data_IF_770768269785
#
_entry.id   IF_770768269785
#
_cell.length_a   1.000
_cell.length_b   1.000
_cell.length_c   1.000
_cell.angle_alpha   90.00
_cell.angle_beta   90.00
_cell.angle_gamma   90.00
#
_symmetry.space_group_name_H-M   'P 1'
#
loop_
_entity.id
_entity.type
_entity.pdbx_description
1 polymer ?
#
# COMPACT_ATOMS: atom_id res chain seq x y z
N UNK A 1 42.28 62.01 32.48
CA UNK A 1 41.31 60.89 32.93
C UNK A 1 40.00 61.04 32.84
N UNK A 2 39.42 60.44 31.95
CA UNK A 2 37.85 59.59 31.99
C UNK A 2 37.63 59.18 30.51
N UNK A 3 37.96 57.95 30.53
CA UNK A 3 37.17 57.16 29.19
C UNK A 3 36.21 56.20 30.55
N UNK A 4 35.31 56.74 29.63
CA UNK A 4 33.74 55.69 30.35
C UNK A 4 33.85 54.53 29.64
N UNK A 5 34.22 53.41 30.19
CA UNK A 5 33.94 52.30 29.45
C UNK A 5 32.56 52.15 28.64
N UNK A 6 31.71 51.70 27.38
CA UNK A 6 30.73 51.34 26.94
C UNK A 6 30.48 50.25 28.04
N UNK A 7 28.88 50.34 28.73
CA UNK A 7 28.43 49.22 29.24
C UNK A 7 27.96 47.87 28.55
N UNK A 8 27.75 46.81 28.81
CA UNK A 8 27.45 45.95 28.62
C UNK A 8 25.73 45.62 27.35
N UNK A 9 26.39 45.49 26.41
CA UNK A 9 24.91 45.13 25.43
C UNK A 9 24.80 43.72 25.90
N UNK A 10 23.96 43.28 26.38
CA UNK A 10 23.74 42.27 26.46
C UNK A 10 22.64 41.86 25.31
N UNK A 11 23.17 40.60 24.35
CA UNK A 11 21.98 40.25 23.23
C UNK A 11 20.77 40.28 23.79
N UNK A 12 19.33 41.26 23.28
CA UNK A 12 18.12 40.93 23.52
C UNK A 12 17.96 39.62 23.26
N UNK A 13 17.28 39.04 24.36
CA UNK A 13 17.19 37.14 24.00
C UNK A 13 15.60 37.46 23.37
N UNK A 14 15.03 38.29 22.52
CA UNK A 14 13.69 38.74 21.78
C UNK A 14 13.76 37.66 20.44
N UNK A 15 14.97 37.31 19.85
CA UNK A 15 14.79 36.72 18.75
C UNK A 15 14.29 35.23 18.68
N UNK A 16 13.31 35.11 18.58
CA UNK A 16 12.98 33.24 18.71
C UNK A 16 13.36 32.62 17.46
N UNK A 17 14.86 32.23 18.08
CA UNK A 17 15.42 30.93 17.08
C UNK A 17 15.03 29.85 17.88
N UNK A 18 13.88 29.07 17.58
CA UNK A 18 13.37 27.86 18.33
C UNK A 18 14.61 27.17 18.48
N UNK A 19 15.05 26.34 19.87
CA UNK A 19 15.89 25.11 20.09
C UNK A 19 15.50 24.12 18.69
N UNK A 20 16.81 23.77 17.91
CA UNK A 20 16.52 22.29 17.33
C UNK A 20 16.10 21.40 18.55
N UNK A 21 15.56 20.94 18.29
CA UNK A 21 14.37 19.65 18.86
C UNK A 21 15.56 18.68 18.80
N UNK A 22 15.99 19.05 20.10
CA UNK A 22 17.33 17.83 20.56
C UNK A 22 16.06 16.31 20.58
N UNK A 23 16.46 15.57 19.68
CA UNK A 23 15.35 13.96 19.52
C UNK A 23 15.68 13.54 20.84
N UNK A 24 14.78 13.83 21.97
CA UNK A 24 15.22 13.14 23.07
C UNK A 24 15.49 11.51 22.62
N UNK A 25 16.89 11.61 23.44
CA UNK A 25 16.97 10.10 23.44
C UNK A 25 16.22 9.48 24.53
N UNK A 26 15.01 9.15 24.25
CA UNK A 26 14.06 8.23 25.53
C UNK A 26 14.57 7.09 25.64
N UNK A 27 14.33 7.03 26.81
CA UNK A 27 14.92 5.61 27.79
C UNK A 27 15.34 4.51 27.37
N UNK A 28 16.18 4.07 27.72
CA UNK A 28 16.92 2.33 27.87
C UNK A 28 16.09 1.70 28.53
N UNK A 29 15.88 1.05 27.18
CA UNK A 29 14.83 -0.61 28.11
C UNK A 29 13.51 -0.97 27.18
N UNK A 30 13.15 -0.54 26.38
CA UNK A 30 12.37 -0.64 24.98
C UNK A 30 13.26 -1.92 24.47
N UNK A 31 12.43 -3.28 24.48
CA UNK A 31 12.83 -4.06 23.44
C UNK A 31 12.68 -3.69 21.85
N UNK A 32 13.23 -3.68 20.85
CA UNK A 32 13.64 -3.04 19.82
C UNK A 32 12.53 -4.14 19.25
N UNK A 33 11.67 -4.40 18.65
CA UNK A 33 10.70 -4.63 17.95
C UNK A 33 10.56 -4.88 16.55
N UNK A 34 11.33 -5.77 15.43
CA UNK A 34 11.47 -5.86 14.35
C UNK A 34 10.39 -6.93 13.78
N UNK A 35 10.15 -6.57 12.20
CA UNK A 35 9.13 -7.38 11.73
C UNK A 35 10.11 -8.37 11.05
N UNK A 36 8.91 -9.71 10.59
CA UNK A 36 10.11 -10.72 10.41
C UNK A 36 11.45 -10.95 9.12
N UNK A 37 10.60 -9.46 7.78
CA UNK A 37 11.77 -9.47 7.19
C UNK A 37 12.86 -8.80 7.53
N UNK A 38 13.08 -7.61 8.03
CA UNK A 38 13.48 -6.80 8.65
C UNK A 38 14.67 -7.36 9.98
N UNK A 39 14.14 -8.39 10.58
CA UNK A 39 14.61 -9.39 10.70
C UNK A 39 15.69 -10.21 10.63
N UNK A 40 15.54 -10.58 9.63
CA UNK A 40 16.35 -11.44 8.94
C UNK A 40 17.43 -10.63 8.56
N UNK A 41 17.73 -9.89 7.84
CA UNK A 41 18.23 -8.48 7.85
C UNK A 41 19.64 -8.51 9.39
N UNK A 42 18.87 -7.86 10.20
CA UNK A 42 19.38 -7.90 11.34
C UNK A 42 20.05 -9.34 11.58
N UNK A 43 19.48 -10.21 11.82
CA UNK A 43 20.08 -11.29 11.71
C UNK A 43 21.49 -11.72 11.20
N UNK A 44 21.09 -11.43 10.24
CA UNK A 44 22.33 -11.39 8.33
C UNK A 44 23.85 -10.73 9.50
N UNK A 45 23.66 -9.31 9.91
CA UNK A 45 24.38 -8.44 10.12
C UNK A 45 25.01 -8.71 12.10
N UNK A 46 24.61 -9.60 12.77
CA UNK A 46 24.43 -9.79 14.13
C UNK A 46 25.16 -11.33 13.72
N UNK A 47 25.18 -12.32 12.68
CA UNK A 47 26.01 -13.47 12.44
C UNK A 47 27.17 -12.77 11.83
N UNK A 48 27.58 -11.67 11.42
CA UNK A 48 28.78 -11.10 10.56
C UNK A 48 30.06 -11.11 11.50
N UNK A 49 31.45 -11.36 11.32
CA UNK A 49 32.34 -10.79 11.97
C UNK A 49 32.30 -9.55 12.15
N UNK A 50 32.76 -8.55 13.49
CA UNK A 50 32.69 -7.49 13.38
C UNK A 50 31.78 -6.27 13.34
N UNK A 51 30.33 -7.20 13.08
CA UNK A 51 29.17 -6.18 13.07
C UNK A 51 28.80 -4.90 11.56
N UNK A 52 29.90 -5.17 10.94
CA UNK A 52 29.64 -4.31 9.42
C UNK A 52 29.55 -5.38 8.25
N UNK A 53 28.74 -4.34 7.55
CA UNK A 53 28.32 -5.54 6.02
C UNK A 53 28.41 -4.33 5.13
N UNK A 54 28.98 -4.85 3.67
CA UNK A 54 28.84 -4.18 2.47
C UNK A 54 27.54 -4.52 1.96
N UNK A 55 26.26 -3.52 1.66
CA UNK A 55 25.21 -3.61 1.51
C UNK A 55 24.85 -4.99 0.12
N UNK A 56 25.88 -4.80 -0.57
CA UNK A 56 25.46 -6.28 -1.67
C UNK A 56 25.67 -7.26 -1.10
N UNK A 57 26.62 -7.78 0.00
CA UNK A 57 26.39 -8.74 0.55
C UNK A 57 25.70 -9.46 1.49
N UNK A 58 25.44 -8.21 2.46
CA UNK A 58 24.13 -7.69 3.95
C UNK A 58 22.78 -8.46 2.68
N UNK A 59 22.64 -8.06 1.17
CA UNK A 59 21.40 -8.11 1.15
C UNK A 59 21.45 -10.01 0.28
N UNK A 60 22.74 -10.52 0.29
CA UNK A 60 22.32 -11.35 -0.42
C UNK A 60 22.36 -12.61 0.72
N UNK A 61 23.30 -12.14 1.91
CA UNK A 61 23.29 -13.18 3.32
C UNK A 61 21.67 -12.84 3.50
N UNK A 62 20.60 -12.32 4.06
CA UNK A 62 19.52 -12.04 4.59
C UNK A 62 18.89 -12.59 3.68
N UNK A 63 18.73 -13.35 2.13
CA UNK A 63 18.46 -13.64 1.64
C UNK A 63 17.23 -13.24 0.71
N UNK A 64 18.10 -11.68 0.32
CA UNK A 64 16.81 -10.85 -0.50
C UNK A 64 17.49 -10.40 -1.42
N UNK A 65 18.44 -11.20 -2.14
CA UNK A 65 18.64 -10.94 -3.32
C UNK A 65 18.14 -10.37 -4.74
N UNK A 66 16.98 -11.42 -4.83
CA UNK A 66 15.99 -10.43 -5.86
C UNK A 66 14.79 -9.61 -5.43
N UNK A 67 14.56 -9.34 -4.20
CA UNK A 67 13.67 -8.64 -3.25
C UNK A 67 13.70 -7.50 -4.05
N UNK A 68 13.07 -6.79 -4.19
CA UNK A 68 12.80 -5.14 -4.14
C UNK A 68 12.61 -4.51 -3.55
N UNK A 69 12.12 -5.10 -2.37
CA UNK A 69 11.44 -4.31 -0.89
C UNK A 69 13.01 -4.03 -0.01
N UNK A 70 14.25 -4.87 -0.04
CA UNK A 70 14.92 -4.82 0.51
C UNK A 70 15.95 -3.09 1.26
N UNK A 71 15.67 -2.08 -0.15
CA UNK A 71 15.66 -1.08 0.58
C UNK A 71 14.90 -0.84 1.88
N UNK A 72 13.61 -0.57 1.63
CA UNK A 72 12.36 -0.33 2.25
C UNK A 72 13.02 -0.57 4.09
N UNK A 73 13.50 -2.11 3.83
CA UNK A 73 13.62 -2.88 5.19
C UNK A 73 15.23 -2.43 5.84
N UNK A 74 15.84 -1.92 5.03
CA UNK A 74 16.87 -0.87 5.46
C UNK A 74 16.85 0.29 6.42
N UNK A 75 15.71 1.38 5.43
CA UNK A 75 14.93 2.59 6.25
C UNK A 75 14.48 2.02 7.26
N UNK A 76 13.51 1.06 7.48
CA UNK A 76 12.96 0.37 8.75
C UNK A 76 13.93 0.78 9.50
N UNK A 77 14.88 -0.23 9.95
CA UNK A 77 16.47 -0.75 10.40
C UNK A 77 16.80 0.79 10.70
N UNK A 78 17.19 1.26 9.85
CA UNK A 78 17.68 2.65 10.02
C UNK A 78 16.88 4.07 10.56
N UNK A 79 15.60 3.91 10.83
CA UNK A 79 14.63 5.23 11.49
C UNK A 79 14.16 3.95 12.79
N UNK A 80 14.51 2.97 13.16
CA UNK A 80 15.04 2.16 14.28
C UNK A 80 15.85 2.58 15.25
N UNK A 81 16.89 2.90 14.74
CA UNK A 81 18.15 3.76 15.17
C UNK A 81 18.87 2.17 14.87
N UNK A 82 18.65 1.20 14.89
CA UNK A 82 19.16 -0.41 14.71
C UNK A 82 20.93 -0.29 14.40
N UNK A 83 20.44 -0.04 13.08
CA UNK A 83 21.53 0.38 12.14
C UNK A 83 22.00 1.37 11.52
N UNK A 84 23.03 1.68 11.22
CA UNK A 84 23.58 2.86 10.53
C UNK A 84 24.46 2.52 8.85
N UNK A 85 23.73 3.09 7.90
CA UNK A 85 24.41 3.01 6.45
C UNK A 85 25.67 4.46 6.42
N UNK A 86 26.33 4.06 6.09
CA UNK A 86 27.92 4.72 5.62
C UNK A 86 27.90 4.62 4.28
N UNK A 87 29.17 5.84 3.95
CA UNK A 87 29.57 5.72 2.56
C UNK A 87 28.91 6.41 1.53
N UNK A 88 29.24 6.27 0.13
CA UNK A 88 28.08 7.03 -1.00
C UNK A 88 27.84 5.79 -1.51
N UNK A 89 26.75 6.03 -2.36
CA UNK A 89 25.18 5.11 -2.65
C UNK A 89 25.59 4.28 -3.32
N UNK A 90 26.91 3.56 -3.69
CA UNK A 90 27.11 2.23 -4.62
C UNK A 90 27.85 1.86 -3.87
N UNK A 91 28.46 2.49 -3.28
CA UNK A 91 29.62 1.20 -1.91
C UNK A 91 29.30 1.39 -0.53
N UNK A 92 27.78 1.29 -0.08
CA UNK A 92 27.30 1.54 1.42
C UNK A 92 27.93 0.04 1.94
N UNK A 93 27.94 0.59 2.88
CA UNK A 93 28.26 -0.03 4.28
C UNK A 93 26.98 0.10 5.64
N UNK A 94 26.80 -1.19 5.97
CA UNK A 94 25.81 -1.03 7.07
C UNK A 94 26.48 -1.79 8.06
N UNK A 95 26.46 -0.93 9.07
CA UNK A 95 27.40 -1.29 11.03
C UNK A 95 25.79 -1.18 12.02
N UNK A 96 26.10 -2.42 12.87
CA UNK A 96 25.21 -2.59 13.80
C UNK A 96 25.49 -1.65 14.74
N UNK A 97 24.19 -0.83 15.48
CA UNK A 97 24.50 0.29 16.30
C UNK A 97 23.95 -0.27 17.74
N UNK A 98 23.15 -1.55 17.68
CA UNK A 98 22.27 -1.94 18.80
C UNK A 98 22.52 -3.59 19.45
N UNK A 99 22.71 -3.79 20.30
CA UNK A 99 23.33 -5.09 20.81
C UNK A 99 22.28 -6.15 20.64
N UNK A 100 22.51 -7.18 20.08
CA UNK A 100 21.88 -8.04 19.35
C UNK A 100 20.55 -8.45 20.29
N UNK A 101 21.00 -8.66 21.74
CA UNK A 101 19.88 -8.89 22.61
C UNK A 101 18.65 -8.18 23.01
N UNK A 102 18.89 -6.92 22.42
CA UNK A 102 17.64 -6.21 22.25
C UNK A 102 17.08 -6.04 21.28
N UNK A 103 16.67 -6.64 20.76
CA UNK A 103 16.40 -6.84 19.40
C UNK A 103 15.23 -8.59 19.36
N UNK A 104 14.24 -7.91 19.43
CA UNK A 104 13.17 -9.24 19.23
C UNK A 104 11.91 -9.39 17.83
N UNK A 105 12.53 -10.53 17.65
CA UNK A 105 11.34 -10.60 16.73
C UNK A 105 10.10 -10.84 16.76
N UNK A 106 9.05 -10.00 15.92
CA UNK A 106 7.92 -9.64 16.48
C UNK A 106 7.11 -11.30 15.29
N UNK A 107 6.07 -11.83 15.66
CA UNK A 107 5.25 -12.63 15.23
C UNK A 107 4.09 -11.78 14.32
N UNK A 108 3.95 -10.52 13.36
CA UNK A 108 2.98 -10.31 13.26
C UNK A 108 1.76 -11.38 13.41
N UNK A 109 0.84 -10.47 14.14
CA UNK A 109 -0.43 -11.62 13.97
C UNK A 109 -1.29 -11.08 12.56
N UNK A 110 -1.59 -11.80 12.21
CA UNK A 110 -2.42 -11.95 10.65
C UNK A 110 -3.19 -10.53 10.67
N UNK A 111 -2.60 -9.47 10.23
CA UNK A 111 -3.35 -8.62 10.05
C UNK A 111 -4.64 -8.94 9.15
N UNK A 112 -5.64 -8.57 10.56
CA UNK A 112 -6.89 -8.59 10.08
C UNK A 112 -7.01 -7.66 9.05
N UNK A 113 -6.75 -8.24 7.89
CA UNK A 113 -7.15 -6.62 6.84
C UNK A 113 -8.02 -5.38 7.35
N UNK A 114 -7.32 -4.28 7.27
CA UNK A 114 -7.03 -2.91 7.81
C UNK A 114 -8.90 -2.67 7.24
N UNK A 115 -9.66 -1.88 8.58
CA UNK A 115 -10.75 -1.73 8.11
C UNK A 115 -11.16 -1.23 7.02
N UNK A 116 -10.30 -0.36 6.04
CA UNK A 116 -10.53 -0.47 4.95
C UNK A 116 -10.28 -1.02 3.23
N UNK A 117 -9.69 -2.38 4.35
CA UNK A 117 -9.61 -3.27 2.25
C UNK A 117 -10.85 -3.71 2.44
N UNK A 118 -11.25 -3.37 1.45
CA UNK A 118 -12.80 -3.88 0.58
C UNK A 118 -12.80 -5.43 1.17
N UNK A 119 -14.10 -5.60 0.82
CA UNK A 119 -14.13 -7.34 1.70
C UNK A 119 -13.64 -8.05 0.30
N UNK A 120 -12.55 -8.98 0.20
CA UNK A 120 -12.13 -9.64 -0.82
C UNK A 120 -13.62 -10.56 -1.04
N UNK A 121 -13.97 -9.66 -2.20
CA UNK A 121 -14.99 -10.78 -2.95
C UNK A 121 -14.33 -12.07 -3.59
N UNK A 122 -13.95 -12.73 -3.29
CA UNK A 122 -13.28 -13.89 -3.37
C UNK A 122 -13.11 -15.14 -2.58
N UNK A 123 -14.63 -15.63 -2.12
CA UNK A 123 -14.71 -17.39 -1.49
C UNK A 123 -15.80 -17.38 -2.57
N UNK A 124 -15.46 -18.67 -3.54
CA UNK A 124 -16.40 -18.78 -5.32
C UNK A 124 -17.53 -19.52 -4.44
N UNK A 125 -18.87 -18.95 -4.39
CA UNK A 125 -19.58 -19.57 -5.08
C UNK A 125 -21.28 -18.74 -5.12
N UNK A 126 -21.52 -18.61 -6.10
CA UNK A 126 -22.55 -18.36 -6.90
C UNK A 126 -23.61 -16.76 -6.22
N UNK A 127 -23.67 -16.58 -7.93
CA UNK A 127 -25.09 -15.32 -7.76
C UNK A 127 -26.40 -15.91 -6.72
N UNK A 128 -26.14 -14.71 -5.93
CA UNK A 128 -26.86 -14.52 -4.36
C UNK A 128 -28.44 -13.73 -5.03
N UNK A 129 -28.77 -14.95 -5.89
CA UNK A 129 -30.35 -15.04 -6.06
C UNK A 129 -30.58 -14.71 -4.77
N UNK A 130 -31.27 -13.59 -4.50
CA UNK A 130 -31.31 -12.85 -3.23
C UNK A 130 -32.48 -12.98 -3.82
N UNK A 131 -33.47 -13.06 -2.53
CA UNK A 131 -35.60 -13.00 -2.44
C UNK A 131 -35.50 -11.25 -2.06
N UNK A 132 -35.80 -10.68 -3.14
CA UNK A 132 -36.15 -9.09 -2.97
C UNK A 132 -37.38 -8.87 -3.41
N UNK A 133 -38.00 -8.20 -3.16
CA UNK A 133 -39.86 -7.11 -2.96
C UNK A 133 -39.16 -6.27 -5.03
N UNK A 134 -39.94 -6.81 -5.48
CA UNK A 134 -40.24 -5.88 -6.97
C UNK A 134 -40.75 -4.87 -6.49
N UNK A 135 -40.09 -3.74 -6.80
CA UNK A 135 -40.54 -2.23 -6.68
C UNK A 135 -42.15 -1.81 -7.56
N UNK A 136 -42.55 -2.58 -8.51
CA UNK A 136 -43.68 -2.21 -9.25
C UNK A 136 -44.55 -3.14 -8.79
N UNK A 137 -44.43 -4.07 -9.02
CA UNK A 137 -45.78 -5.23 -8.44
C UNK A 137 -45.66 -6.06 -6.82
N UNK A 138 -45.01 -5.27 -6.09
CA UNK A 138 -44.66 -5.77 -4.54
C UNK A 138 -44.59 -7.68 -4.21
N UNK A 139 -44.48 -8.05 -5.75
CA UNK A 139 -43.95 -9.71 -5.21
C UNK A 139 -42.46 -10.13 -5.12
N UNK A 140 -42.39 -11.05 -4.54
CA UNK A 140 -40.71 -11.41 -3.75
C UNK A 140 -40.52 -12.59 -5.51
N UNK A 141 -39.25 -11.84 -5.85
CA UNK A 141 -38.50 -12.23 -6.58
C UNK A 141 -36.76 -12.93 -6.57
N UNK A 142 -36.53 -13.82 -7.13
CA UNK A 142 -35.10 -13.68 -7.02
C UNK A 142 -33.95 -12.94 -7.76
N UNK A 143 -33.37 -12.00 -6.97
CA UNK A 143 -32.55 -11.21 -7.98
C UNK A 143 -31.30 -11.86 -8.51
N UNK A 144 -30.66 -11.50 -9.37
CA UNK A 144 -29.41 -12.23 -10.37
C UNK A 144 -28.25 -11.33 -9.83
N UNK A 145 -28.46 -9.85 -9.92
CA UNK A 145 -27.12 -8.89 -9.02
C UNK A 145 -27.79 -8.20 -8.01
N UNK A 146 -27.14 -7.31 -7.02
CA UNK A 146 -27.31 -6.79 -5.87
C UNK A 146 -27.70 -5.15 -6.66
N UNK A 147 -28.26 -4.68 -7.98
CA UNK A 147 -28.87 -3.83 -8.33
C UNK A 147 -30.08 -4.18 -8.93
N UNK A 148 -30.54 -5.54 -9.04
CA UNK A 148 -32.08 -6.11 -10.14
C UNK A 148 -33.28 -5.37 -8.88
N UNK A 149 -34.02 -4.67 -8.73
CA UNK A 149 -35.38 -4.54 -8.10
C UNK A 149 -36.38 -4.23 -9.03
N UNK A 150 -36.16 -5.19 -10.13
CA UNK A 150 -37.77 -5.14 -10.43
C UNK A 150 -37.47 -6.65 -11.26
N UNK A 151 -38.71 -7.51 -10.69
CA UNK A 151 -38.76 -8.65 -11.59
C UNK A 151 -39.08 -8.89 -12.91
N UNK A 152 -38.73 -10.01 -13.58
CA UNK A 152 -38.82 -10.38 -14.80
C UNK A 152 -40.21 -10.13 -15.73
N UNK A 153 -41.25 -10.10 -15.00
CA UNK A 153 -42.54 -9.86 -15.53
C UNK A 153 -42.78 -8.78 -15.61
N UNK A 154 -42.48 -7.42 -14.51
CA UNK A 154 -42.59 -6.22 -14.47
C UNK A 154 -41.68 -5.57 -15.67
N UNK A 155 -40.23 -6.00 -16.14
CA UNK A 155 -39.41 -5.74 -17.43
C UNK A 155 -39.78 -5.70 -18.38
N UNK A 156 -40.79 -6.66 -18.66
CA UNK A 156 -41.31 -6.89 -19.73
C UNK A 156 -42.80 -5.72 -20.32
N UNK A 157 -42.86 -5.49 -18.66
CA UNK A 157 -44.36 -4.82 -19.72
C UNK A 157 -43.75 -2.96 -20.75
N UNK A 158 -44.96 -2.47 -21.52
CA UNK A 158 -44.71 -1.66 -21.74
C UNK A 158 -43.69 -0.43 -21.28
N UNK A 159 -44.10 -0.05 -20.08
CA UNK A 159 -43.89 0.96 -19.01
C UNK A 159 -42.22 0.96 -19.14
N UNK A 160 -41.72 -0.62 -19.05
CA UNK A 160 -40.33 -0.70 -18.93
C UNK A 160 -39.20 -1.19 -20.34
N UNK A 161 -40.18 -1.34 -21.25
CA UNK A 161 -39.54 -1.53 -22.50
C UNK A 161 -39.58 -0.59 -23.55
N UNK A 162 -39.91 0.32 -22.58
CA UNK A 162 -39.67 1.84 -23.49
C UNK A 162 -39.27 1.78 -25.36
N UNK A 163 -40.19 1.53 -26.34
CA UNK A 163 -40.30 1.37 -27.11
C UNK A 163 -39.41 2.38 -28.25
N UNK A 164 -39.16 3.96 -27.48
CA UNK A 164 -38.50 4.87 -27.98
C UNK A 164 -36.87 5.14 -27.16
N UNK A 165 -36.63 3.91 -26.98
CA UNK A 165 -35.19 3.89 -26.43
C UNK A 165 -34.18 3.63 -27.56
N UNK A 166 -33.70 5.39 -27.46
CA UNK A 166 -32.80 5.21 -28.62
C UNK A 166 -31.37 4.47 -29.08
N UNK A 167 -30.90 3.43 -28.36
CA UNK A 167 -29.84 2.67 -28.06
C UNK A 167 -30.34 1.16 -28.19
N UNK A 168 -32.20 1.22 -28.91
CA UNK A 168 -31.96 -0.36 -29.71
C UNK A 168 -32.07 -0.61 -30.86
N UNK A 169 -31.00 -1.09 -31.09
CA UNK A 169 -30.57 -1.62 -32.19
C UNK A 169 -31.36 -2.12 -33.17
N UNK A 170 -32.35 -1.45 -33.95
CA UNK A 170 -33.35 -2.22 -35.19
C UNK A 170 -32.43 -3.13 -36.50
N UNK A 171 -31.98 -4.24 -35.66
CA UNK A 171 -30.86 -4.79 -36.17
C UNK A 171 -31.11 -6.27 -36.39
N UNK A 172 -32.18 -7.19 -36.71
CA UNK A 172 -31.83 -8.33 -37.64
C UNK A 172 -33.19 -8.52 -38.57
N UNK A 173 -33.36 -7.48 -39.56
CA UNK A 173 -34.21 -8.11 -40.61
C UNK A 173 -33.33 -8.42 -41.81
N UNK A 174 -33.33 -9.41 -42.22
CA UNK A 174 -32.98 -10.11 -43.88
C UNK A 174 -32.44 -9.01 -44.84
N UNK A 175 -31.54 -8.99 -45.31
CA UNK A 175 -30.54 -8.55 -45.92
C UNK A 175 -29.29 -9.07 -46.55
N UNK A 176 -29.38 -10.21 -47.16
CA UNK A 176 -28.34 -10.49 -47.96
C UNK A 176 -27.95 -9.47 -49.13
N UNK A 177 -26.81 -8.66 -48.47
CA UNK A 177 -26.04 -7.66 -49.46
C UNK A 177 -24.66 -8.31 -49.74
N UNK A 178 -24.20 -9.30 -49.36
CA UNK A 178 -23.08 -9.49 -49.88
C UNK A 178 -22.59 -10.19 -51.53
N UNK A 179 -23.31 -9.54 -52.38
CA UNK A 179 -23.22 -9.21 -53.95
C UNK A 179 -22.83 -8.06 -54.74
N UNK A 180 -21.38 -7.55 -54.61
CA UNK A 180 -20.94 -6.61 -55.78
C UNK A 180 -19.77 -6.29 -55.62
N UNK A 181 -18.56 -6.79 -54.70
CA UNK A 181 -17.25 -6.64 -54.57
C UNK A 181 -16.31 -8.34 -55.42
N UNK A 182 -16.75 -8.16 -56.60
CA UNK A 182 -15.87 -9.01 -57.74
C UNK A 182 -16.53 -8.51 -59.09
N UNK A 183 -15.66 -7.81 -59.34
CA UNK A 183 -14.99 -7.84 -60.84
C UNK A 183 -14.06 -6.60 -61.03
N UNK A 184 -12.78 -6.64 -60.66
CA UNK A 184 -11.28 -5.46 -61.78
C UNK A 184 -10.77 -7.01 -62.25
N UNK A 185 -10.63 -6.89 -63.38
CA UNK A 185 -9.39 -7.35 -64.44
C UNK A 185 -10.69 -7.42 -65.75
N UNK A 186 -10.24 -6.59 -66.73
CA UNK A 186 -9.25 -6.70 -67.78
C UNK A 186 -9.58 -5.84 -68.68
#
# INVERSE_FOLDING_TARGET
MKYTPAEDLQPDCSIGFSPAQTIGIKSQDAKIQLTPTPYAVFKALADAPGQELPYNVLKTNSGMAKVNSFPKHIQELVAKGVIQCLGPHRDRYVILRVDPARVERVKRYARKTSQHSRPDSQGGSQSTAKERKCLSCQKTFKSEWIGMRICGDCKLTPDWQDQDNPYTPEGDTDGSGLSDLTTGLY
#
